data_IF_619410810877
#
_entry.id   IF_619410810877
#
_cell.length_a   1.000
_cell.length_b   1.000
_cell.length_c   1.000
_cell.angle_alpha   90.00
_cell.angle_beta   90.00
_cell.angle_gamma   90.00
#
_symmetry.space_group_name_H-M   'P 1'
#
loop_
_entity.id
_entity.type
_entity.pdbx_description
1 polymer ?
#
# COMPACT_ATOMS: atom_id res chain seq x y z
N UNK A 1 -35.81 -46.13 4.23
CA UNK A 1 -36.48 -44.20 4.07
C UNK A 1 -37.71 -44.74 3.10
N UNK A 2 -37.07 -45.25 1.79
CA UNK A 2 -37.73 -45.46 0.49
C UNK A 2 -38.74 -46.20 0.18
N UNK A 3 -38.86 -47.42 1.40
CA UNK A 3 -39.98 -48.11 1.34
C UNK A 3 -41.52 -47.86 1.95
N UNK A 4 -40.95 -46.99 2.63
CA UNK A 4 -42.39 -46.61 3.78
C UNK A 4 -43.35 -45.81 2.95
N UNK A 5 -42.60 -44.57 2.49
CA UNK A 5 -43.49 -43.90 0.92
C UNK A 5 -43.87 -44.82 0.07
N UNK A 6 -42.98 -46.21 -0.36
CA UNK A 6 -44.16 -46.93 -1.71
C UNK A 6 -44.98 -47.84 -0.86
N UNK A 7 -44.63 -47.75 0.25
CA UNK A 7 -46.29 -48.32 1.17
C UNK A 7 -47.42 -47.55 0.85
N UNK A 8 -47.08 -46.53 1.57
CA UNK A 8 -48.18 -45.37 1.52
C UNK A 8 -48.51 -44.93 0.36
N UNK A 9 -47.84 -45.24 -1.06
CA UNK A 9 -48.53 -44.77 -2.36
C UNK A 9 -49.07 -45.86 -2.60
N UNK A 10 -48.65 -47.19 -2.77
CA UNK A 10 -49.52 -48.22 -2.87
C UNK A 10 -50.82 -48.30 -2.28
N UNK A 11 -51.04 -47.60 -1.08
CA UNK A 11 -52.32 -47.66 -0.27
C UNK A 11 -53.15 -46.42 -1.17
N UNK A 12 -53.21 -45.63 -0.93
CA UNK A 12 -53.90 -44.55 -1.79
C UNK A 12 -54.32 -44.38 -2.70
N UNK A 13 -53.56 -45.25 -3.74
CA UNK A 13 -53.53 -45.67 -5.61
C UNK A 13 -54.91 -46.79 -5.15
N UNK A 14 -54.75 -47.47 -4.17
CA UNK A 14 -55.72 -48.66 -3.86
C UNK A 14 -57.12 -48.14 -3.28
N UNK A 15 -57.30 -46.97 -2.44
CA UNK A 15 -58.26 -46.08 -2.32
C UNK A 15 -58.88 -45.32 -3.47
N UNK A 16 -58.81 -45.57 -4.98
CA UNK A 16 -58.74 -44.72 -5.62
C UNK A 16 -59.33 -43.23 -5.77
N UNK A 17 -58.61 -42.45 -4.34
CA UNK A 17 -58.83 -41.14 -4.42
C UNK A 17 -57.47 -40.13 -4.89
N UNK A 18 -57.74 -40.09 -6.61
CA UNK A 18 -56.30 -39.35 -7.22
C UNK A 18 -55.92 -38.00 -6.56
N UNK A 19 -57.40 -37.31 -5.75
CA UNK A 19 -56.87 -35.77 -4.95
C UNK A 19 -55.69 -36.33 -3.97
N UNK A 20 -55.94 -37.07 -2.92
CA UNK A 20 -55.29 -37.44 -1.93
C UNK A 20 -53.74 -38.07 -2.15
N UNK A 21 -53.90 -38.60 -3.57
CA UNK A 21 -52.56 -39.32 -4.31
C UNK A 21 -51.62 -38.14 -4.77
N UNK A 22 -52.24 -37.14 -4.81
CA UNK A 22 -51.98 -35.57 -5.69
C UNK A 22 -51.13 -35.06 -4.79
N UNK A 23 -51.81 -34.65 -3.20
CA UNK A 23 -51.42 -33.38 -2.54
C UNK A 23 -50.41 -34.47 -1.69
N UNK A 24 -50.14 -35.88 -1.70
CA UNK A 24 -49.01 -36.77 -1.33
C UNK A 24 -47.84 -36.56 -1.75
N UNK A 25 -48.20 -36.57 -3.77
CA UNK A 25 -47.14 -36.44 -3.89
C UNK A 25 -46.26 -34.91 -4.07
N UNK A 26 -47.17 -34.40 -4.27
CA UNK A 26 -46.96 -32.47 -3.82
C UNK A 26 -46.18 -32.39 -2.39
N UNK A 27 -46.43 -32.69 -1.42
CA UNK A 27 -45.87 -32.89 0.29
C UNK A 27 -44.33 -33.95 -0.42
N UNK A 28 -44.67 -34.84 -1.27
CA UNK A 28 -42.82 -35.48 -1.20
C UNK A 28 -41.57 -34.41 -2.12
N UNK A 29 -42.51 -34.01 -2.83
CA UNK A 29 -41.47 -33.01 -3.91
C UNK A 29 -41.52 -31.76 -2.95
N UNK A 30 -42.06 -31.18 -2.25
CA UNK A 30 -42.09 -30.03 -1.19
C UNK A 30 -40.78 -30.67 -0.24
N UNK A 31 -40.83 -31.67 0.34
CA UNK A 31 -39.67 -32.24 1.12
C UNK A 31 -38.19 -32.21 0.54
N UNK A 32 -38.18 -33.16 -0.44
CA UNK A 32 -37.09 -33.11 -1.37
C UNK A 32 -36.42 -31.49 -1.38
N UNK A 33 -37.47 -30.69 -1.99
CA UNK A 33 -36.86 -29.46 -2.43
C UNK A 33 -36.43 -28.46 -0.89
N UNK A 34 -37.02 -28.31 0.27
CA UNK A 34 -36.99 -28.30 1.02
C UNK A 34 -35.70 -28.86 1.79
N UNK A 35 -34.97 -30.12 1.44
CA UNK A 35 -34.02 -31.13 2.02
C UNK A 35 -32.73 -30.08 1.21
N UNK A 36 -32.76 -29.79 -0.04
CA UNK A 36 -32.18 -29.30 -1.21
C UNK A 36 -31.80 -27.72 -0.94
N UNK A 37 -32.69 -27.29 -0.41
CA UNK A 37 -32.81 -25.65 0.22
C UNK A 37 -32.09 -25.90 1.23
N UNK A 38 -32.05 -26.52 2.23
CA UNK A 38 -31.18 -26.72 3.94
C UNK A 38 -29.48 -26.67 3.42
N UNK A 39 -29.51 -27.62 2.78
CA UNK A 39 -28.20 -28.27 2.38
C UNK A 39 -27.46 -27.00 1.71
N UNK A 40 -28.12 -26.71 0.71
CA UNK A 40 -27.57 -25.33 -0.12
C UNK A 40 -27.18 -24.34 1.12
N UNK A 41 -27.89 -23.96 1.99
CA UNK A 41 -28.17 -22.67 2.69
C UNK A 41 -26.66 -23.45 3.54
N UNK A 42 -26.60 -24.30 4.31
CA UNK A 42 -25.54 -24.80 5.22
C UNK A 42 -24.24 -24.65 4.75
N UNK A 43 -23.70 -25.40 3.31
CA UNK A 43 -22.78 -24.84 2.11
C UNK A 43 -22.17 -23.39 1.72
N UNK A 44 -23.30 -22.71 1.94
CA UNK A 44 -23.03 -21.19 1.72
C UNK A 44 -22.88 -20.64 2.71
N UNK A 45 -23.40 -21.48 4.09
CA UNK A 45 -22.75 -20.52 5.47
C UNK A 45 -21.35 -20.99 5.72
N UNK A 46 -20.57 -22.31 5.24
CA UNK A 46 -19.62 -22.53 5.57
C UNK A 46 -18.77 -21.90 4.59
N UNK A 47 -18.79 -22.07 3.53
CA UNK A 47 -18.29 -21.33 2.63
C UNK A 47 -18.29 -19.29 2.67
N UNK A 48 -19.07 -18.71 3.57
CA UNK A 48 -19.21 -17.68 3.89
C UNK A 48 -18.38 -17.49 5.46
N UNK A 49 -17.78 -18.69 6.12
CA UNK A 49 -17.43 -18.23 7.24
C UNK A 49 -15.57 -18.24 7.09
N UNK A 50 -15.44 -19.50 6.04
CA UNK A 50 -13.98 -19.76 5.55
C UNK A 50 -13.85 -17.78 4.99
N UNK A 51 -14.63 -17.50 3.92
CA UNK A 51 -14.32 -16.58 3.51
C UNK A 51 -13.82 -15.26 4.31
N UNK A 52 -14.70 -15.01 5.26
CA UNK A 52 -14.70 -14.01 6.31
C UNK A 52 -12.98 -14.48 7.37
N UNK A 53 -13.09 -15.78 7.48
CA UNK A 53 -11.65 -16.01 8.02
C UNK A 53 -10.65 -15.31 7.14
N UNK A 54 -10.59 -15.47 5.84
CA UNK A 54 -9.52 -15.33 4.88
C UNK A 54 -9.19 -13.80 4.64
N UNK A 55 -10.40 -13.15 4.65
CA UNK A 55 -10.10 -11.73 4.74
C UNK A 55 -9.72 -11.14 6.10
N UNK A 56 -10.26 -11.31 6.77
CA UNK A 56 -9.56 -11.29 8.42
C UNK A 56 -7.90 -11.55 8.48
N UNK A 57 -7.85 -13.07 8.34
CA UNK A 57 -6.22 -12.77 7.84
C UNK A 57 -5.11 -11.67 7.20
N UNK A 58 -6.02 -11.51 6.30
CA UNK A 58 -5.77 -10.53 5.13
C UNK A 58 -5.66 -9.08 5.62
N UNK A 59 -6.56 -8.83 6.27
CA UNK A 59 -6.53 -7.51 7.17
C UNK A 59 -5.58 -7.53 8.27
N UNK A 60 -5.21 -8.65 8.75
CA UNK A 60 -4.18 -8.42 9.49
C UNK A 60 -2.74 -8.29 9.14
N UNK A 61 -2.54 -9.13 8.31
CA UNK A 61 -0.99 -8.94 7.12
C UNK A 61 -1.62 -7.26 6.55
N UNK A 62 -2.46 -6.60 5.82
CA UNK A 62 -2.31 -5.28 5.78
C UNK A 62 -1.93 -4.32 6.89
N UNK A 63 -2.65 -4.50 8.64
CA UNK A 63 -2.09 -4.00 9.80
C UNK A 63 -0.39 -3.97 9.91
N UNK A 64 0.08 -5.69 9.64
CA UNK A 64 1.34 -5.64 9.83
C UNK A 64 2.34 -4.77 8.92
N UNK A 65 1.83 -5.05 7.48
CA UNK A 65 2.57 -3.98 6.92
C UNK A 65 2.28 -2.27 7.11
N UNK A 66 1.02 -2.10 7.30
CA UNK A 66 1.17 -0.64 7.78
C UNK A 66 1.91 -0.10 8.84
N UNK A 67 2.50 -0.90 9.85
CA UNK A 67 3.29 -0.95 11.12
C UNK A 67 4.15 -0.80 10.65
N UNK A 68 4.91 -1.68 9.66
CA UNK A 68 6.15 -1.57 9.37
C UNK A 68 6.29 -0.08 8.46
N UNK A 69 5.34 0.53 7.68
CA UNK A 69 5.54 1.53 6.38
C UNK A 69 5.44 2.49 7.50
N UNK A 70 4.53 2.35 8.47
CA UNK A 70 4.64 3.57 9.75
C UNK A 70 6.17 3.94 9.86
N UNK A 71 7.07 3.02 10.32
CA UNK A 71 8.48 3.11 10.65
C UNK A 71 9.59 3.59 9.91
N UNK A 72 9.15 3.10 9.09
CA UNK A 72 9.84 3.02 7.57
C UNK A 72 9.65 4.95 6.92
N UNK A 73 8.91 5.65 6.67
CA UNK A 73 7.98 6.64 6.39
C UNK A 73 8.44 7.54 7.60
N UNK A 74 8.71 7.37 8.85
CA UNK A 74 8.68 8.03 9.81
C UNK A 74 10.25 8.46 10.01
N UNK A 75 10.87 7.41 9.77
CA UNK A 75 12.78 7.83 9.74
C UNK A 75 12.75 8.23 8.15
N UNK A 76 12.48 8.13 6.73
CA UNK A 76 12.74 8.72 5.74
C UNK A 76 12.14 9.92 6.22
N UNK A 77 11.26 10.30 6.58
CA UNK A 77 10.73 11.95 7.04
C UNK A 77 12.00 12.63 7.51
N UNK A 78 12.33 12.08 8.32
CA UNK A 78 13.30 12.72 9.17
C UNK A 78 14.47 12.86 8.46
N UNK A 79 15.33 11.58 7.53
CA UNK A 79 16.31 12.04 7.35
C UNK A 79 16.14 12.85 5.85
N UNK A 80 15.21 12.55 5.08
CA UNK A 80 14.86 14.07 3.86
C UNK A 80 15.16 15.26 4.53
N UNK A 81 14.49 15.46 5.51
CA UNK A 81 14.23 16.67 6.33
C UNK A 81 15.14 17.27 6.60
N UNK A 82 16.66 16.15 6.94
CA UNK A 82 17.72 16.98 7.38
C UNK A 82 18.75 17.17 5.89
N UNK A 83 17.94 16.25 4.71
CA UNK A 83 19.04 16.77 3.46
C UNK A 83 18.25 17.81 2.66
N UNK A 84 17.08 17.89 3.14
CA UNK A 84 16.52 19.41 2.58
C UNK A 84 17.12 20.73 3.62
N UNK A 85 17.69 20.26 4.58
CA UNK A 85 18.32 21.82 5.32
C UNK A 85 19.88 21.91 4.73
N UNK A 86 20.59 20.65 4.46
CA UNK A 86 21.32 20.24 3.94
C UNK A 86 22.18 21.10 2.84
N UNK A 87 20.65 21.29 1.65
CA UNK A 87 20.84 21.53 0.77
C UNK A 87 20.22 23.46 0.51
N UNK A 88 19.04 23.65 1.36
CA UNK A 88 19.28 24.98 1.77
C UNK A 88 20.02 25.61 2.22
N UNK A 89 21.26 24.93 2.81
CA UNK A 89 22.74 25.76 3.61
C UNK A 89 23.47 25.86 2.55
N UNK A 90 23.73 25.00 1.32
CA UNK A 90 24.28 25.02 0.03
C UNK A 90 24.09 25.86 -1.07
N UNK A 91 22.81 26.17 -1.15
CA UNK A 91 22.04 27.24 -1.97
C UNK A 91 22.56 28.67 -1.25
N UNK A 92 22.23 28.92 -0.12
CA UNK A 92 22.70 30.14 0.34
C UNK A 92 23.90 30.29 0.28
N UNK A 93 24.76 29.11 0.54
CA UNK A 93 26.07 29.37 0.41
C UNK A 93 26.64 29.68 -1.26
N UNK A 94 26.57 29.44 -1.89
CA UNK A 94 26.50 29.61 -3.77
C UNK A 94 25.44 30.83 -3.95
N UNK A 95 24.95 31.35 -3.21
CA UNK A 95 24.06 33.00 -3.78
C UNK A 95 24.54 33.85 -3.08
N UNK A 96 25.98 33.42 -1.96
CA UNK A 96 25.96 34.38 -0.83
C UNK A 96 27.69 34.67 -0.97
N UNK A 97 28.20 35.77 -1.23
CA UNK A 97 29.51 36.15 -1.36
C UNK A 97 30.24 35.58 0.26
N UNK A 98 29.99 34.58 0.87
CA UNK A 98 29.98 34.13 2.31
C UNK A 98 31.17 32.98 1.95
N UNK A 99 32.02 33.62 3.05
CA UNK A 99 33.24 32.69 3.89
C UNK A 99 32.40 30.90 3.60
N UNK A 100 33.36 30.05 3.38
CA UNK A 100 32.88 28.16 3.54
C UNK A 100 32.74 28.26 4.87
N UNK A 101 31.65 27.08 5.09
CA UNK A 101 31.36 26.64 6.69
C UNK A 101 31.67 25.81 6.49
N UNK A 102 32.39 25.40 8.07
CA UNK A 102 32.34 23.71 8.61
C UNK A 102 32.09 22.88 7.90
N UNK A 103 30.64 22.26 7.71
CA UNK A 103 29.87 21.41 7.35
C UNK A 103 29.86 21.05 5.80
N UNK A 104 30.01 22.34 5.03
CA UNK A 104 29.86 22.32 3.15
C UNK A 104 29.95 21.10 2.80
N UNK A 105 31.17 20.26 3.13
CA UNK A 105 31.67 18.96 2.41
C UNK A 105 30.58 18.14 2.55
N UNK A 106 30.17 18.06 4.06
CA UNK A 106 29.31 17.02 4.38
C UNK A 106 27.64 17.45 4.03
N UNK A 107 27.54 18.80 3.86
CA UNK A 107 26.21 18.86 3.44
C UNK A 107 25.91 18.57 1.95
N UNK A 108 27.25 18.64 0.88
CA UNK A 108 27.30 18.11 -0.31
C UNK A 108 27.13 16.50 -0.31
N UNK A 109 27.92 15.95 0.55
CA UNK A 109 27.32 14.49 0.67
C UNK A 109 25.89 14.50 1.01
N UNK A 110 25.03 15.10 1.42
CA UNK A 110 23.85 14.93 1.74
C UNK A 110 22.55 15.18 0.50
N UNK A 111 23.29 15.88 -0.68
CA UNK A 111 23.00 16.82 -1.52
C UNK A 111 22.87 15.87 -2.25
N UNK A 112 23.71 15.13 -3.07
CA UNK A 112 24.23 14.37 -3.59
C UNK A 112 23.74 12.93 -3.45
N UNK A 113 22.59 12.31 -3.34
CA UNK A 113 22.49 11.08 -2.49
C UNK A 113 20.86 10.79 -3.32
N UNK A 114 20.66 9.63 -3.48
CA UNK A 114 19.18 9.25 -3.92
C UNK A 114 18.62 8.56 -2.22
N UNK A 115 17.13 8.53 -2.06
CA UNK A 115 16.97 7.74 -0.83
C UNK A 115 15.80 6.87 -1.48
N UNK A 116 15.41 5.54 -0.95
CA UNK A 116 14.55 4.46 -1.09
C UNK A 116 13.79 4.27 0.18
N UNK A 117 12.41 4.41 0.04
CA UNK A 117 10.89 4.07 0.55
C UNK A 117 10.31 2.84 0.35
N UNK A 118 10.75 1.80 0.60
CA UNK A 118 10.16 0.66 0.33
C UNK A 118 9.41 0.08 0.89
N UNK A 119 7.62 0.41 0.31
CA UNK A 119 6.17 -0.03 0.60
C UNK A 119 5.57 -1.44 1.07
N UNK A 120 5.09 -1.52 1.91
CA UNK A 120 4.92 -3.01 1.68
C UNK A 120 3.10 -3.45 1.38
N UNK A 121 2.53 -4.40 0.32
CA UNK A 121 1.56 -4.63 -0.15
C UNK A 121 0.74 -6.05 -0.16
N UNK A 122 2.13 -6.72 0.36
CA UNK A 122 1.44 -7.93 0.77
C UNK A 122 0.21 -8.30 1.37
N UNK A 123 -0.69 -7.48 2.33
CA UNK A 123 -1.80 -7.98 2.94
C UNK A 123 -3.32 -7.31 1.63
N UNK A 124 -2.73 -6.14 1.06
CA UNK A 124 -3.82 -5.83 -0.08
C UNK A 124 -3.65 -6.67 -0.92
N UNK A 125 -2.57 -7.51 -1.41
CA UNK A 125 -2.63 -7.89 -2.51
C UNK A 125 -3.46 -9.70 -2.50
N UNK A 126 -3.27 -10.09 -0.43
CA UNK A 126 -4.06 -11.07 -0.25
C UNK A 126 -5.62 -11.06 -0.65
N UNK A 127 -6.34 -9.21 -0.27
CA UNK A 127 -7.31 -9.06 -0.25
C UNK A 127 -8.10 -8.74 -1.40
N UNK A 128 -7.04 -8.27 -2.50
CA UNK A 128 -7.22 -8.93 -3.84
C UNK A 128 -7.78 -10.34 -4.23
N UNK A 129 -7.03 -10.81 -4.23
CA UNK A 129 -7.05 -12.48 -4.34
C UNK A 129 -8.01 -13.00 -3.74
N UNK A 130 -8.67 -12.93 -2.72
CA UNK A 130 -9.93 -13.38 -2.23
C UNK A 130 -10.86 -12.43 -2.99
N UNK A 131 -10.32 -11.31 -3.26
CA UNK A 131 -11.90 -10.43 -3.91
C UNK A 131 -12.00 -9.23 -2.92
N UNK A 132 -11.34 -8.40 -3.32
CA UNK A 132 -11.97 -6.92 -2.19
C UNK A 132 -13.56 -6.46 -2.16
N UNK A 133 -14.12 -6.73 -3.12
CA UNK A 133 -15.78 -6.77 -3.46
C UNK A 133 -16.28 -7.84 -2.15
N UNK A 134 -15.63 -8.71 -1.42
CA UNK A 134 -16.29 -9.24 -0.16
C UNK A 134 -16.07 -8.93 0.88
N UNK A 135 -15.29 -8.16 1.36
CA UNK A 135 -15.30 -6.95 2.09
C UNK A 135 -15.98 -6.37 2.23
N UNK A 136 -17.44 -6.35 3.37
CA UNK A 136 -18.48 -5.91 3.25
C UNK A 136 -19.05 -4.32 3.70
N UNK A 137 -17.90 -3.82 4.38
CA UNK A 137 -17.56 -2.64 5.14
C UNK A 137 -16.71 -1.85 3.87
N UNK A 138 -18.08 -1.16 3.25
CA UNK A 138 -17.88 -0.27 2.05
C UNK A 138 -16.96 0.95 2.07
N UNK A 139 -16.66 1.42 3.51
CA UNK A 139 -15.72 2.52 4.01
C UNK A 139 -14.58 2.11 4.07
N UNK A 140 -14.07 0.51 4.93
CA UNK A 140 -12.94 0.21 4.77
C UNK A 140 -12.19 -0.10 3.46
N UNK A 141 -12.79 -0.60 2.83
CA UNK A 141 -12.87 -0.97 1.32
C UNK A 141 -12.32 0.26 0.52
N UNK A 142 -13.02 1.38 0.86
CA UNK A 142 -12.84 2.25 -0.12
C UNK A 142 -11.55 3.03 0.38
N UNK A 143 -11.13 3.35 1.63
CA UNK A 143 -10.01 3.67 2.37
C UNK A 143 -9.13 3.04 1.88
N UNK A 144 -8.61 1.58 1.69
CA UNK A 144 -7.45 0.58 1.23
C UNK A 144 -7.79 0.69 0.04
N UNK A 145 -8.75 1.03 -0.79
CA UNK A 145 -8.02 1.31 -2.03
C UNK A 145 -7.62 2.13 -2.52
N UNK A 146 -7.99 3.51 -1.71
CA UNK A 146 -7.32 5.19 -1.90
C UNK A 146 -6.09 4.95 -1.24
N UNK A 147 -5.66 4.07 -0.57
CA UNK A 147 -4.40 3.76 0.01
C UNK A 147 -3.07 3.31 -0.63
N UNK A 148 -3.85 1.79 -1.10
CA UNK A 148 -2.58 1.04 -2.43
C UNK A 148 -2.89 1.66 -3.20
N UNK A 149 -3.73 2.20 -3.77
CA UNK A 149 -3.81 2.18 -5.45
C UNK A 149 -3.77 4.12 -5.96
N UNK A 150 -3.72 4.54 -4.85
CA UNK A 150 -3.44 5.98 -5.03
C UNK A 150 -2.17 6.61 -4.33
N UNK A 151 -2.07 6.64 -3.30
CA UNK A 151 -1.03 7.19 -2.26
C UNK A 151 0.14 6.30 -1.88
N UNK A 152 -0.11 5.11 -2.13
CA UNK A 152 0.99 4.23 -2.01
C UNK A 152 1.81 4.40 -3.43
N UNK A 153 0.75 4.67 -4.63
CA UNK A 153 1.59 4.58 -6.14
C UNK A 153 1.81 6.23 -5.97
N UNK A 154 1.70 7.52 -5.35
CA UNK A 154 2.39 8.28 -5.58
C UNK A 154 3.61 8.14 -4.80
N UNK A 155 3.57 7.49 -3.98
CA UNK A 155 5.14 7.50 -3.12
C UNK A 155 6.11 6.66 -3.51
N UNK A 156 5.63 6.01 -4.45
CA UNK A 156 6.54 4.99 -5.63
C UNK A 156 6.80 5.71 -6.49
N UNK A 157 6.09 6.46 -7.30
CA UNK A 157 6.48 7.96 -8.25
C UNK A 157 7.03 8.71 -7.96
N UNK A 158 7.28 9.35 -6.91
CA UNK A 158 8.12 10.25 -5.99
C UNK A 158 9.79 9.82 -5.95
N UNK A 159 9.58 8.35 -5.90
CA UNK A 159 10.68 7.85 -5.54
C UNK A 159 12.03 7.43 -6.54
N UNK A 160 10.98 7.23 -8.03
CA UNK A 160 11.28 7.23 -8.87
C UNK A 160 11.77 8.18 -9.64
N UNK A 161 10.98 8.92 -9.58
CA UNK A 161 11.44 10.30 -10.06
C UNK A 161 12.72 10.76 -9.24
N UNK A 162 13.13 10.78 -7.68
CA UNK A 162 14.39 11.18 -7.10
C UNK A 162 15.70 10.06 -8.27
N UNK A 163 14.98 9.06 -8.18
CA UNK A 163 16.10 7.89 -8.51
C UNK A 163 16.65 8.29 -9.81
N UNK A 164 15.45 9.00 -10.99
CA UNK A 164 15.63 8.86 -12.28
C UNK A 164 16.44 10.96 -12.46
N UNK A 165 16.35 11.24 -11.25
CA UNK A 165 16.76 12.82 -10.96
C UNK A 165 18.81 12.25 -10.92
N UNK A 166 19.04 11.15 -9.62
CA UNK A 166 19.92 11.10 -9.20
C UNK A 166 20.65 10.91 -10.54
N UNK A 167 20.65 9.46 -11.56
CA UNK A 167 21.38 8.66 -12.47
C UNK A 167 21.67 9.56 -13.43
N UNK A 168 20.64 10.41 -13.94
CA UNK A 168 21.07 11.04 -15.01
C UNK A 168 21.58 12.45 -14.69
N UNK A 169 21.61 12.70 -13.87
CA UNK A 169 22.01 14.16 -12.82
C UNK A 169 23.16 14.23 -12.13
N UNK A 170 22.63 13.48 -11.21
CA UNK A 170 24.22 13.95 -10.00
C UNK A 170 24.94 13.04 -10.42
N UNK A 171 24.78 11.88 -10.21
CA UNK A 171 25.78 10.67 -10.56
C UNK A 171 26.84 11.09 -11.74
N UNK A 172 26.49 11.28 -12.83
CA UNK A 172 27.30 12.03 -14.25
C UNK A 172 28.34 13.35 -13.38
N UNK A 173 26.87 14.10 -12.76
CA UNK A 173 28.59 15.36 -12.73
C UNK A 173 28.96 14.91 -11.20
N UNK A 174 29.00 14.29 -10.22
CA UNK A 174 29.66 13.91 -9.75
C UNK A 174 30.89 13.20 -10.14
N UNK A 175 30.83 12.30 -10.76
CA UNK A 175 32.24 11.52 -11.40
C UNK A 175 32.72 12.29 -12.17
N UNK A 176 32.21 13.57 -12.60
CA UNK A 176 32.97 14.53 -13.37
C UNK A 176 33.78 15.34 -12.62
N UNK A 177 33.26 15.94 -11.34
CA UNK A 177 33.59 16.90 -11.11
C UNK A 177 33.94 16.84 -9.06
N UNK A 178 33.99 16.03 -8.65
CA UNK A 178 34.10 14.96 -7.42
C UNK A 178 35.49 14.12 -7.23
N UNK A 179 36.65 14.56 -6.57
CA UNK A 179 37.61 13.81 -6.63
C UNK A 179 36.89 12.72 -5.24
N UNK A 180 36.36 12.87 -4.85
CA UNK A 180 35.95 11.91 -3.32
C UNK A 180 34.42 12.07 -2.69
N UNK A 181 33.52 11.05 -2.62
CA UNK A 181 32.59 11.51 -2.50
C UNK A 181 31.71 10.01 -1.67
N UNK A 182 31.16 10.03 -0.48
CA UNK A 182 30.85 9.27 0.26
C UNK A 182 29.09 9.33 0.67
N UNK A 183 28.61 8.28 -0.07
CA UNK A 183 26.97 8.43 -0.03
C UNK A 183 26.71 8.79 1.20
N UNK A 184 25.65 10.39 1.25
CA UNK A 184 25.15 10.79 2.76
C UNK A 184 26.31 11.25 3.24
N UNK A 185 27.46 11.11 2.92
CA UNK A 185 28.43 11.46 4.24
C UNK A 185 29.56 12.50 4.14
N UNK A 186 29.86 12.80 2.92
CA UNK A 186 30.51 13.79 2.04
C UNK A 186 30.88 13.87 0.67
N UNK A 187 31.11 14.89 0.34
CA UNK A 187 31.48 15.48 -1.28
C UNK A 187 32.49 16.28 -0.91
N UNK A 188 33.76 16.04 -2.00
CA UNK A 188 34.84 16.50 -2.22
C UNK A 188 35.41 17.01 -3.39
N UNK A 189 34.91 18.05 -4.03
CA UNK A 189 34.79 18.60 -5.81
C UNK A 189 36.79 18.43 -6.13
N UNK A 190 36.88 18.51 -7.50
CA UNK A 190 38.35 18.35 -7.95
C UNK A 190 38.60 19.74 -7.97
N UNK A 191 37.52 20.45 -8.15
CA UNK A 191 37.80 22.11 -8.00
C UNK A 191 36.75 22.65 -7.23
N UNK A 192 36.89 23.53 -6.51
CA UNK A 192 36.15 24.10 -5.36
C UNK A 192 35.76 25.39 -6.35
N UNK A 193 36.73 25.93 -6.70
CA UNK A 193 36.42 27.52 -7.64
C UNK A 193 35.21 27.10 -9.19
N UNK A 194 35.58 26.04 -9.35
CA UNK A 194 34.67 25.60 -11.36
C UNK A 194 33.49 25.20 -10.25
N UNK A 195 33.09 24.18 -9.26
CA UNK A 195 31.64 23.77 -9.00
C UNK A 195 30.88 24.82 -8.09
N UNK A 196 31.26 25.34 -7.24
CA UNK A 196 30.81 26.63 -6.85
C UNK A 196 30.41 27.75 -7.14
N UNK A 197 31.01 27.91 -8.69
CA UNK A 197 30.68 29.03 -9.65
C UNK A 197 29.54 28.67 -10.50
N UNK A 198 29.43 27.06 -10.82
CA UNK A 198 28.66 26.22 -12.06
C UNK A 198 26.97 26.73 -11.83
N UNK A 199 26.97 27.88 -12.73
CA UNK A 199 25.22 28.21 -12.65
C UNK A 199 24.36 26.61 -12.70
N UNK A 200 24.60 25.53 -13.56
CA UNK A 200 24.31 24.23 -13.99
C UNK A 200 23.70 23.91 -12.61
N UNK A 201 24.93 23.48 -11.64
CA UNK A 201 25.09 22.96 -10.12
C UNK A 201 23.87 23.72 -9.19
N UNK A 202 23.91 24.70 -9.34
CA UNK A 202 23.07 25.76 -8.55
C UNK A 202 21.72 25.47 -9.15
N UNK A 203 21.54 25.52 -10.41
CA UNK A 203 19.84 25.39 -11.11
C UNK A 203 19.55 24.06 -10.57
N UNK A 204 20.22 22.99 -10.96
CA UNK A 204 20.13 21.30 -10.42
C UNK A 204 19.21 21.27 -8.67
N UNK A 205 20.43 22.37 -8.06
CA UNK A 205 19.71 22.24 -6.60
C UNK A 205 18.48 22.81 -6.36
N UNK A 206 18.35 23.85 -7.19
CA UNK A 206 16.89 24.72 -6.83
C UNK A 206 15.93 24.04 -7.53
N UNK A 207 16.02 22.52 -8.44
CA UNK A 207 15.25 21.64 -9.19
C UNK A 207 15.05 20.93 -7.99
N UNK A 208 15.89 20.29 -7.55
CA UNK A 208 15.87 18.79 -6.28
C UNK A 208 15.27 19.43 -5.71
N UNK A 209 15.47 20.97 -4.71
CA UNK A 209 14.78 21.15 -3.48
C UNK A 209 12.93 21.18 -3.61
N UNK A 210 12.44 21.45 -4.99
CA UNK A 210 10.89 21.24 -5.38
C UNK A 210 10.65 19.72 -5.33
N UNK A 211 11.69 18.77 -5.84
CA UNK A 211 11.15 17.69 -5.72
C UNK A 211 11.46 16.52 -4.23
N UNK A 212 12.64 17.47 -3.49
CA UNK A 212 12.20 16.53 -2.28
C UNK A 212 10.99 17.48 -1.13
N UNK A 213 10.75 18.72 -1.57
CA UNK A 213 9.68 18.91 -1.09
C UNK A 213 8.70 18.35 -0.87
N UNK A 214 8.02 17.88 -2.27
CA UNK A 214 7.10 16.85 -2.92
C UNK A 214 6.94 16.02 -2.62
N UNK A 215 8.31 15.23 -2.58
CA UNK A 215 8.82 13.54 -2.12
C UNK A 215 8.06 13.98 -0.17
N UNK A 216 8.56 14.91 0.53
CA UNK A 216 8.21 14.92 2.32
C UNK A 216 6.86 15.45 2.60
N UNK A 217 5.84 15.77 1.41
CA UNK A 217 4.39 15.68 1.51
C UNK A 217 3.73 14.48 1.00
N UNK A 218 4.20 13.78 0.14
CA UNK A 218 3.71 12.47 -0.23
C UNK A 218 3.78 11.18 0.51
N UNK A 219 5.03 11.37 1.62
CA UNK A 219 5.31 10.61 2.60
C UNK A 219 5.03 11.39 3.70
N UNK A 220 5.00 12.28 4.18
CA UNK A 220 3.70 12.67 5.14
C UNK A 220 2.08 12.30 5.67
N UNK A 221 1.83 12.51 3.88
CA UNK A 221 0.27 11.95 3.06
C UNK A 221 0.14 10.54 3.82
N UNK A 222 1.02 9.50 3.22
CA UNK A 222 1.05 7.97 3.57
C UNK A 222 1.32 7.87 4.78
N UNK A 223 2.14 8.56 5.17
CA UNK A 223 2.37 8.02 7.23
C UNK A 223 0.88 8.17 7.56
N UNK A 224 0.27 9.88 7.31
CA UNK A 224 -1.36 9.69 8.09
C UNK A 224 -2.15 8.83 7.89
N UNK A 225 -2.23 8.59 6.38
CA UNK A 225 -3.17 7.81 6.59
C UNK A 225 -2.74 6.17 6.61
N UNK A 226 -1.71 5.29 6.55
CA UNK A 226 -1.08 4.26 7.35
C UNK A 226 -1.96 4.08 8.99
N UNK A 227 -1.31 5.37 9.74
CA UNK A 227 -2.10 5.39 11.50
C UNK A 227 -3.64 5.01 10.87
N UNK A 228 -3.71 6.05 10.12
CA UNK A 228 -5.90 6.23 10.29
C UNK A 228 -6.51 4.70 9.89
N UNK A 229 -5.36 4.49 9.12
CA UNK A 229 -6.17 3.11 8.46
C UNK A 229 -5.98 1.78 9.24
N UNK A 230 -5.03 1.65 9.98
CA UNK A 230 -4.36 0.67 11.11
C UNK A 230 -5.53 0.88 11.94
N UNK A 231 -6.19 2.12 12.23
CA UNK A 231 -7.10 2.16 13.28
C UNK A 231 -8.00 2.04 13.33
N UNK A 232 -8.60 2.32 11.58
CA UNK A 232 -9.99 1.97 11.45
C UNK A 232 -10.35 0.01 11.30
N UNK A 233 -8.70 -0.48 10.78
CA UNK A 233 -9.19 -1.60 10.75
C UNK A 233 -9.32 -2.53 12.33
N UNK A 234 -8.84 -2.03 13.30
CA UNK A 234 -8.41 -2.45 14.30
C UNK A 234 -9.45 -2.22 14.84
N UNK A 235 -10.15 -0.77 15.06
CA UNK A 235 -12.17 -0.64 15.54
C UNK A 235 -12.99 -1.81 14.76
N UNK A 236 -12.78 -2.10 13.64
CA UNK A 236 -13.85 -3.26 12.66
C UNK A 236 -13.62 -4.62 13.21
N UNK A 237 -12.22 -5.25 13.48
CA UNK A 237 -12.14 -5.88 13.77
C UNK A 237 -13.06 -6.88 15.04
N UNK A 238 -14.05 -7.44 14.60
CA UNK A 238 -14.87 -8.19 15.46
C UNK A 238 -14.50 -9.66 15.14
#
# INVERSE_FOLDING_TARGET
MITIFRRVREKLIASGSVAKYLLYAIGEILLVVLGILIALQINNWNEDAKTRGSINGALMEVVQDLESDVKVLSDEIVKRENDLQAQLRVIRFLESDTQRYDSLYTDLGHVLLKRNTPLLSNGYDLLNDIGISQLKDATLRERLVIYYEVIHEEVENEIEDDEFEFEENWLPYVRNHFREWEFGEFAYPNDDDYVFNDSYFLTSLKINLNNIRGTLESHRIALNQSVNLIKLINERQI
#
